data_IF_577694735891
#
_entry.id   IF_577694735891
#
_cell.length_a   1.000
_cell.length_b   1.000
_cell.length_c   1.000
_cell.angle_alpha   90.00
_cell.angle_beta   90.00
_cell.angle_gamma   90.00
#
_symmetry.space_group_name_H-M   'P 1'
#
loop_
_entity.id
_entity.type
_entity.pdbx_description
1 polymer ?
#
# COMPACT_ATOMS: atom_id res chain seq x y z
N UNK A 1 -9.00 3.98 50.28
CA UNK A 1 -8.54 5.06 49.87
C UNK A 1 -7.21 4.50 48.76
N UNK A 2 -6.43 4.96 47.85
CA UNK A 2 -7.63 6.20 46.86
C UNK A 2 -7.71 5.16 44.89
N UNK A 3 -9.67 5.68 44.84
CA UNK A 3 -9.63 5.13 43.63
C UNK A 3 -8.86 6.20 42.73
N UNK A 4 -8.36 5.32 41.22
CA UNK A 4 -8.42 5.51 39.80
C UNK A 4 -8.46 4.55 38.86
N UNK A 5 -9.61 4.40 38.27
CA UNK A 5 -9.86 5.11 37.01
C UNK A 5 -8.72 4.78 36.05
N UNK A 6 -8.72 4.10 35.29
CA UNK A 6 -8.89 4.45 33.73
C UNK A 6 -8.83 3.18 32.90
N UNK A 7 -10.25 2.64 32.59
CA UNK A 7 -10.74 1.98 31.88
C UNK A 7 -10.53 2.98 30.27
N UNK A 8 -9.41 2.19 29.21
CA UNK A 8 -9.63 1.96 27.85
C UNK A 8 -8.68 1.66 27.17
N UNK A 9 -8.07 0.86 26.45
CA UNK A 9 -8.16 0.80 24.96
C UNK A 9 -7.75 -1.19 24.72
N UNK A 10 -8.25 -2.02 25.17
CA UNK A 10 -8.53 -3.12 24.10
C UNK A 10 -9.42 -2.89 23.16
N UNK A 11 -8.75 -2.51 22.30
CA UNK A 11 -9.03 -2.69 20.14
C UNK A 11 -7.98 -1.70 19.32
N UNK A 12 -7.25 -2.34 19.42
CA UNK A 12 -6.11 -1.59 18.11
C UNK A 12 -6.34 -2.98 17.14
N UNK A 13 -7.80 -2.97 16.29
CA UNK A 13 -8.20 -3.52 15.17
C UNK A 13 -7.35 -3.46 13.83
N UNK A 14 -7.11 -4.60 13.66
CA UNK A 14 -6.36 -4.76 12.38
C UNK A 14 -5.78 -4.05 11.62
N UNK A 15 -4.72 -3.99 11.90
CA UNK A 15 -3.88 -2.96 11.17
C UNK A 15 -3.80 -4.28 9.37
N UNK A 16 -4.88 -3.51 8.88
CA UNK A 16 -4.87 -3.94 7.05
C UNK A 16 -3.87 -3.92 6.54
N UNK A 17 -2.85 -3.94 6.54
CA UNK A 17 -1.17 -4.06 5.64
C UNK A 17 -1.91 -4.62 4.60
N UNK A 18 -2.50 -3.87 3.67
CA UNK A 18 -2.21 -4.01 2.56
C UNK A 18 -0.62 -3.46 1.81
N UNK A 19 0.29 -4.41 2.69
CA UNK A 19 1.43 -3.76 1.87
C UNK A 19 1.66 -4.45 0.59
N UNK A 20 1.22 -2.90 -0.42
CA UNK A 20 1.65 -3.81 -1.73
C UNK A 20 2.68 -3.71 -2.44
N UNK A 21 3.43 -4.84 -2.51
CA UNK A 21 4.45 -4.53 -3.51
C UNK A 21 5.86 -4.46 -2.76
N UNK A 22 7.17 -5.30 -2.36
CA UNK A 22 8.39 -4.93 -2.41
C UNK A 22 8.46 -3.92 -3.41
N UNK A 23 8.82 -2.51 -3.29
CA UNK A 23 9.03 -1.59 -3.57
C UNK A 23 10.56 -1.85 -4.41
N UNK A 24 10.85 -2.49 -5.14
CA UNK A 24 11.74 -2.83 -6.12
C UNK A 24 11.90 -1.42 -7.09
N UNK A 25 11.67 -0.21 -6.34
CA UNK A 25 11.96 0.99 -6.41
C UNK A 25 13.51 1.04 -7.68
N UNK A 26 13.39 0.63 -9.18
CA UNK A 26 14.56 0.86 -9.97
C UNK A 26 15.74 2.20 -9.34
N UNK A 27 16.45 2.08 -8.80
CA UNK A 27 17.54 2.97 -8.28
C UNK A 27 17.98 3.77 -9.16
N UNK A 28 17.43 4.78 -9.41
CA UNK A 28 17.08 6.01 -10.58
C UNK A 28 18.36 6.60 -10.61
N UNK A 29 19.47 6.02 -9.75
CA UNK A 29 20.89 6.72 -9.94
C UNK A 29 21.59 6.17 -10.87
N UNK A 30 22.75 6.87 -11.75
CA UNK A 30 24.08 6.88 -12.27
C UNK A 30 25.01 6.10 -11.68
N UNK A 31 24.94 5.43 -10.16
CA UNK A 31 25.52 4.74 -9.01
C UNK A 31 25.15 3.52 -8.76
N UNK A 32 25.64 2.63 -8.70
CA UNK A 32 25.23 1.36 -8.32
C UNK A 32 24.95 1.26 -6.97
N UNK A 33 24.25 0.29 -6.34
CA UNK A 33 23.92 0.32 -4.66
C UNK A 33 25.63 -0.51 -4.42
N UNK A 34 26.22 -0.85 -4.71
CA UNK A 34 27.82 -1.52 -4.47
C UNK A 34 28.72 -0.35 -4.61
N UNK A 35 28.99 0.53 -5.69
CA UNK A 35 29.45 1.86 -6.08
C UNK A 35 28.91 2.93 -4.52
N UNK A 36 28.34 3.05 -4.33
CA UNK A 36 27.82 3.63 -2.61
C UNK A 36 28.25 3.35 -1.67
N UNK A 37 27.74 1.98 -1.49
CA UNK A 37 28.39 1.21 -0.22
C UNK A 37 30.29 1.46 -0.16
N UNK A 38 30.49 0.66 -1.11
CA UNK A 38 32.41 1.01 -0.86
C UNK A 38 32.34 2.56 -0.91
N UNK A 39 31.92 3.70 -1.67
CA UNK A 39 32.71 4.89 -1.45
C UNK A 39 32.19 5.44 -0.17
N UNK A 40 31.17 5.14 0.68
CA UNK A 40 30.43 5.26 1.87
C UNK A 40 31.55 4.33 3.04
N UNK A 41 31.81 3.50 2.90
CA UNK A 41 32.69 2.34 3.48
C UNK A 41 34.32 3.56 3.75
N UNK A 42 34.59 3.53 2.38
CA UNK A 42 36.43 4.27 2.09
C UNK A 42 35.95 5.47 2.81
N UNK A 43 35.17 6.45 3.02
CA UNK A 43 34.72 7.59 3.65
C UNK A 43 35.20 7.58 5.18
N UNK A 44 34.20 6.80 5.55
CA UNK A 44 34.56 6.08 7.00
C UNK A 44 35.38 6.00 7.83
N UNK A 45 36.37 4.74 6.77
CA UNK A 45 37.48 4.52 7.21
C UNK A 45 39.02 5.76 6.74
N UNK A 46 38.38 6.87 6.50
CA UNK A 46 39.39 7.53 6.41
C UNK A 46 40.03 8.41 7.70
N UNK A 47 39.25 8.59 8.27
CA UNK A 47 39.14 8.97 9.97
C UNK A 47 40.18 7.90 10.50
N UNK A 48 40.25 7.07 10.35
CA UNK A 48 41.07 5.65 11.31
C UNK A 48 42.04 5.88 10.61
N UNK A 49 42.69 5.98 9.01
CA UNK A 49 43.17 5.29 8.00
C UNK A 49 44.43 6.92 7.92
N UNK A 50 43.74 7.97 8.18
CA UNK A 50 44.21 9.11 7.90
C UNK A 50 44.36 9.56 6.43
N UNK A 51 43.52 9.16 5.11
CA UNK A 51 43.74 9.09 4.44
C UNK A 51 42.69 10.13 3.76
N UNK A 52 43.09 10.83 2.76
CA UNK A 52 42.59 12.10 1.88
C UNK A 52 41.30 11.84 1.12
N UNK A 53 40.73 13.06 0.90
CA UNK A 53 39.35 12.44 -0.16
C UNK A 53 39.41 12.29 -1.87
N UNK A 54 41.01 12.60 -2.08
CA UNK A 54 41.44 12.60 -3.00
C UNK A 54 41.52 10.80 -3.33
N UNK A 55 42.27 10.59 -2.65
CA UNK A 55 42.80 9.14 -2.49
C UNK A 55 41.31 7.79 -2.53
N UNK A 56 40.11 8.51 -1.73
CA UNK A 56 39.54 7.67 -1.88
C UNK A 56 38.51 7.98 -3.52
N UNK A 57 38.60 9.14 -4.21
CA UNK A 57 38.11 9.58 -5.08
C UNK A 57 39.22 8.54 -6.39
N UNK A 58 40.28 8.30 -5.97
CA UNK A 58 40.99 8.16 -7.19
C UNK A 58 41.34 6.11 -7.32
N UNK A 59 41.16 5.89 -6.17
CA UNK A 59 40.28 4.40 -5.45
C UNK A 59 39.18 4.13 -6.36
N UNK A 60 38.34 4.99 -6.21
CA UNK A 60 36.85 4.34 -6.65
C UNK A 60 36.44 4.29 -8.64
N UNK A 61 37.84 5.84 -8.71
CA UNK A 61 38.39 5.59 -10.52
C UNK A 61 38.71 4.47 -10.87
N UNK A 62 39.58 3.74 -10.22
CA UNK A 62 40.66 3.04 -10.45
C UNK A 62 40.00 1.67 -10.29
N UNK A 63 39.12 1.18 -9.15
CA UNK A 63 37.91 0.03 -9.16
C UNK A 63 37.44 -0.15 -10.20
N UNK A 64 36.17 1.07 -10.65
CA UNK A 64 35.10 0.88 -11.22
C UNK A 64 35.23 1.68 -12.96
N UNK A 65 36.27 2.05 -12.83
CA UNK A 65 36.55 2.83 -14.28
C UNK A 65 35.53 3.95 -14.71
N UNK A 66 34.80 4.38 -13.41
CA UNK A 66 33.72 5.49 -13.78
C UNK A 66 34.10 6.93 -13.15
N UNK A 67 33.95 7.92 -13.37
CA UNK A 67 34.36 9.00 -12.61
C UNK A 67 33.80 9.44 -11.62
N UNK A 68 34.92 9.18 -10.27
CA UNK A 68 34.21 9.46 -9.11
C UNK A 68 33.39 10.73 -8.50
N UNK A 69 32.22 10.33 -7.88
CA UNK A 69 31.19 11.18 -7.26
C UNK A 69 31.54 12.56 -7.08
N UNK A 70 31.20 13.78 -6.77
CA UNK A 70 31.39 14.39 -6.00
C UNK A 70 31.63 14.41 -4.52
N UNK A 71 32.46 14.80 -3.89
CA UNK A 71 33.36 14.99 -1.90
C UNK A 71 31.41 15.38 -1.14
N UNK A 72 30.52 16.14 -2.21
CA UNK A 72 29.44 16.29 -1.12
C UNK A 72 28.47 15.08 -1.14
N UNK A 73 28.26 14.00 -2.35
CA UNK A 73 27.69 13.11 -2.73
C UNK A 73 28.46 12.13 -1.86
N UNK A 74 29.33 11.86 -1.96
CA UNK A 74 30.03 11.00 -1.14
C UNK A 74 29.80 10.68 0.45
N UNK A 75 30.01 12.05 0.93
CA UNK A 75 29.57 12.24 1.97
C UNK A 75 27.72 12.22 2.93
N UNK A 76 27.05 12.35 1.83
CA UNK A 76 25.64 12.25 1.57
C UNK A 76 25.55 10.77 1.81
N UNK A 77 26.35 9.99 1.28
CA UNK A 77 26.03 8.24 0.94
C UNK A 77 26.74 7.78 2.86
N UNK A 78 27.88 7.92 2.79
CA UNK A 78 28.39 7.69 4.09
C UNK A 78 27.78 8.44 5.44
N UNK A 79 27.41 9.55 5.85
CA UNK A 79 26.27 9.94 7.05
C UNK A 79 25.18 9.27 6.74
N UNK A 80 24.39 8.82 5.44
CA UNK A 80 23.11 8.19 5.31
C UNK A 80 23.08 6.67 6.02
N UNK A 81 24.21 5.61 5.53
CA UNK A 81 24.54 4.30 5.91
C UNK A 81 25.07 4.55 7.20
N UNK A 82 25.29 5.08 7.74
CA UNK A 82 26.13 5.35 9.40
C UNK A 82 24.88 5.66 10.01
N UNK A 83 24.31 6.26 9.63
CA UNK A 83 23.48 6.88 10.35
C UNK A 83 21.67 5.99 10.38
N UNK A 84 21.60 5.49 9.12
CA UNK A 84 20.32 5.01 9.18
C UNK A 84 19.97 3.28 8.67
N UNK A 85 21.13 2.86 8.44
CA UNK A 85 22.04 1.67 7.78
C UNK A 85 21.25 1.49 6.67
N UNK A 86 20.92 1.98 5.89
CA UNK A 86 20.24 2.18 4.04
C UNK A 86 20.45 3.04 3.69
N UNK A 87 21.50 2.36 2.23
CA UNK A 87 22.02 3.46 1.34
C UNK A 87 20.96 4.16 0.23
N UNK A 88 20.56 3.34 0.21
CA UNK A 88 19.29 3.33 -0.74
C UNK A 88 17.98 4.13 -0.83
N UNK A 89 17.86 5.37 -2.26
CA UNK A 89 17.17 6.50 -2.04
C UNK A 89 15.49 5.93 -1.61
N UNK A 90 15.60 7.43 -0.89
CA UNK A 90 13.99 7.29 -0.25
C UNK A 90 12.97 7.46 -1.55
N UNK A 91 11.79 6.83 -1.68
CA UNK A 91 10.59 7.26 -2.04
C UNK A 91 10.43 8.44 -2.30
N UNK A 92 10.60 8.97 -3.55
CA UNK A 92 9.93 10.59 -3.92
C UNK A 92 8.92 10.62 -3.36
N UNK A 93 9.19 11.78 -2.42
CA UNK A 93 7.58 12.38 -2.24
C UNK A 93 6.82 13.02 -3.46
N UNK A 94 5.87 11.81 -4.01
CA UNK A 94 5.06 13.22 -5.24
C UNK A 94 4.60 13.87 -4.33
N UNK A 95 3.88 14.37 -5.53
CA UNK A 95 2.44 15.51 -5.27
C UNK A 95 1.26 14.67 -4.21
N UNK A 96 1.27 15.35 -3.12
CA UNK A 96 0.01 15.06 -1.70
C UNK A 96 -1.10 14.53 -2.60
N UNK A 97 -1.94 13.79 -2.31
CA UNK A 97 -3.06 12.81 -2.73
C UNK A 97 -4.09 13.28 -1.83
N UNK A 98 -4.89 13.60 -2.29
CA UNK A 98 -6.21 13.91 -1.54
C UNK A 98 -6.98 12.86 -1.73
N UNK A 99 -6.64 12.05 -2.00
CA UNK A 99 -7.43 10.39 -2.30
C UNK A 99 -7.61 9.60 -0.44
N UNK A 100 -6.52 9.51 0.12
CA UNK A 100 -6.75 8.90 1.77
C UNK A 100 -7.98 9.99 2.39
N UNK A 101 -7.89 11.40 1.86
CA UNK A 101 -9.01 12.07 3.25
C UNK A 101 -10.31 11.59 2.84
N UNK A 102 -10.78 11.37 1.67
CA UNK A 102 -11.97 11.26 1.24
C UNK A 102 -12.21 9.85 1.04
N UNK A 103 -11.28 8.62 1.38
CA UNK A 103 -11.97 7.38 1.23
C UNK A 103 -12.33 6.93 2.55
N UNK A 104 -12.56 7.43 3.74
CA UNK A 104 -13.42 6.74 4.81
C UNK A 104 -14.30 8.02 4.73
N UNK A 105 -14.84 8.91 3.78
CA UNK A 105 -16.45 9.09 3.31
C UNK A 105 -17.57 8.50 2.29
N UNK A 106 -16.09 8.01 1.25
CA UNK A 106 -16.46 7.17 0.47
C UNK A 106 -17.32 5.60 1.21
N UNK A 107 -16.62 5.34 1.95
CA UNK A 107 -16.81 3.75 2.75
C UNK A 107 -17.97 4.19 3.48
N UNK A 108 -18.32 5.12 4.74
CA UNK A 108 -19.40 5.36 4.89
C UNK A 108 -20.57 5.11 4.37
N UNK A 109 -20.95 6.14 3.13
CA UNK A 109 -21.74 6.22 2.13
C UNK A 109 -21.85 4.79 1.37
N UNK A 110 -21.24 4.17 1.18
CA UNK A 110 -21.70 2.36 0.99
C UNK A 110 -22.35 1.66 1.92
N UNK A 111 -21.66 1.87 3.12
CA UNK A 111 -22.44 1.33 4.02
C UNK A 111 -23.43 1.42 4.12
N UNK A 112 -24.44 2.51 3.90
CA UNK A 112 -25.35 3.15 4.58
C UNK A 112 -26.51 3.39 2.98
N UNK A 113 -25.71 3.09 1.97
CA UNK A 113 -26.66 2.73 0.75
C UNK A 113 -26.11 2.02 -0.54
N UNK A 114 -25.83 0.57 -0.25
CA UNK A 114 -25.24 -0.01 -1.37
C UNK A 114 -25.58 -0.44 -2.33
N UNK A 115 -26.65 0.07 -3.38
CA UNK A 115 -27.41 0.03 -3.94
C UNK A 115 -27.72 1.79 -5.11
N UNK A 116 -26.65 2.67 -4.45
CA UNK A 116 -26.64 4.11 -4.94
C UNK A 116 -25.35 3.92 -5.81
N UNK A 117 -26.21 4.41 -7.56
CA UNK A 117 -24.87 4.43 -8.06
C UNK A 117 -23.55 5.31 -8.49
N UNK A 118 -22.76 5.43 -8.71
CA UNK A 118 -21.36 5.51 -8.78
C UNK A 118 -21.65 7.30 -9.14
N UNK A 119 -22.33 7.66 -10.47
CA UNK A 119 -22.69 8.88 -10.45
C UNK A 119 -23.16 9.62 -9.78
N UNK A 120 -24.66 9.51 -8.40
CA UNK A 120 -25.34 9.58 -7.41
C UNK A 120 -24.33 10.56 -6.45
N UNK A 121 -23.62 9.27 -5.81
CA UNK A 121 -22.86 9.35 -5.16
C UNK A 121 -21.73 10.11 -5.25
N UNK A 122 -20.78 10.48 -6.16
CA UNK A 122 -20.29 11.13 -6.73
C UNK A 122 -20.85 12.82 -6.47
N UNK A 123 -21.93 13.14 -7.08
CA UNK A 123 -22.36 14.29 -6.86
C UNK A 123 -23.00 14.66 -5.56
N UNK A 124 -23.02 13.78 -4.85
CA UNK A 124 -23.95 13.69 -3.42
C UNK A 124 -22.25 14.69 -2.13
N UNK A 125 -21.27 13.86 -2.82
CA UNK A 125 -20.66 13.92 -2.34
C UNK A 125 -18.93 15.08 -2.68
N UNK A 126 -19.29 15.77 -4.04
CA UNK A 126 -18.26 16.16 -4.68
C UNK A 126 -17.32 15.57 -4.78
N UNK A 127 -16.91 14.38 -4.88
CA UNK A 127 -15.81 14.02 -5.41
C UNK A 127 -15.92 13.48 -6.62
N UNK A 128 -14.72 13.54 -7.58
CA UNK A 128 -14.83 13.35 -9.21
C UNK A 128 -14.89 11.92 -9.50
N UNK A 129 -15.73 11.10 -10.51
CA UNK A 129 -16.00 9.84 -10.95
C UNK A 129 -14.91 8.99 -10.91
N UNK A 130 -13.63 9.73 -11.20
CA UNK A 130 -12.47 9.06 -11.43
C UNK A 130 -11.77 7.87 -10.25
N UNK A 131 -12.04 9.32 -9.13
CA UNK A 131 -11.30 8.99 -7.78
C UNK A 131 -12.76 8.06 -7.47
N UNK A 132 -13.72 8.43 -7.24
CA UNK A 132 -14.86 7.47 -6.69
C UNK A 132 -14.44 6.06 -6.66
N UNK A 133 -14.35 5.66 -8.81
CA UNK A 133 -14.34 4.89 -9.08
C UNK A 133 -12.78 4.14 -8.47
N UNK A 134 -12.06 4.66 -8.64
CA UNK A 134 -10.76 4.36 -8.00
C UNK A 134 -10.77 3.47 -6.01
N UNK A 135 -11.73 4.60 -5.39
CA UNK A 135 -12.08 4.53 -4.21
C UNK A 135 -12.66 2.96 -4.27
N UNK A 136 -13.56 2.90 -4.89
CA UNK A 136 -14.43 1.47 -5.24
C UNK A 136 -13.48 0.49 -5.05
N UNK A 137 -12.91 0.16 -6.05
CA UNK A 137 -12.30 -0.77 -6.85
C UNK A 137 -10.70 -0.76 -6.30
N UNK A 138 -10.25 0.19 -5.63
CA UNK A 138 -8.65 -0.23 -5.35
C UNK A 138 -8.49 0.14 -3.51
N UNK A 139 -9.04 1.17 -3.18
CA UNK A 139 -9.34 1.02 -1.61
C UNK A 139 -10.13 0.60 -0.99
N UNK A 140 -11.16 -0.33 -1.34
CA UNK A 140 -12.21 -0.48 -0.76
C UNK A 140 -12.81 -2.19 -0.73
N UNK A 141 -12.01 -2.39 -2.42
CA UNK A 141 -12.13 -3.65 -3.27
C UNK A 141 -13.36 -4.01 -3.44
N UNK A 142 -14.26 -3.32 -3.45
CA UNK A 142 -15.41 -3.65 -4.15
C UNK A 142 -15.75 -4.00 -5.55
N UNK A 143 -16.34 -5.19 -5.91
CA UNK A 143 -17.00 -5.50 -7.39
C UNK A 143 -17.77 -4.67 -7.73
N UNK A 144 -17.66 -4.65 -8.96
CA UNK A 144 -18.58 -3.91 -9.64
C UNK A 144 -19.96 -4.53 -9.55
N UNK A 145 -21.31 -4.04 -9.72
CA UNK A 145 -22.55 -4.49 -9.75
C UNK A 145 -22.74 -5.55 -10.73
N UNK A 146 -22.86 -7.25 -10.50
CA UNK A 146 -23.49 -7.93 -11.43
C UNK A 146 -24.68 -7.59 -11.29
N UNK A 147 -25.92 -7.84 -12.45
CA UNK A 147 -27.68 -7.53 -12.17
C UNK A 147 -27.35 -9.06 -12.22
N UNK A 148 -27.93 -10.06 -11.44
CA UNK A 148 -28.64 -11.06 -11.77
C UNK A 148 -30.19 -11.05 -11.47
N UNK A 149 -30.94 -11.62 -12.50
CA UNK A 149 -32.02 -12.14 -12.86
C UNK A 149 -32.66 -13.20 -11.26
N UNK A 150 -33.48 -12.31 -10.74
CA UNK A 150 -34.04 -13.48 -9.78
C UNK A 150 -35.43 -13.50 -9.77
N UNK A 151 -35.76 -14.33 -9.66
CA UNK A 151 -37.46 -14.94 -9.61
C UNK A 151 -38.32 -14.32 -8.38
N UNK A 152 -39.09 -14.03 -8.22
CA UNK A 152 -39.87 -13.79 -7.39
C UNK A 152 -40.44 -14.67 -6.67
N UNK A 153 -40.12 -14.88 -5.40
CA UNK A 153 -40.33 -16.17 -4.46
C UNK A 153 -42.17 -15.52 -3.68
N UNK A 154 -42.66 -16.45 -4.04
CA UNK A 154 -44.21 -16.29 -3.39
C UNK A 154 -43.50 -17.23 -1.86
N UNK A 155 -44.59 -16.72 -1.30
CA UNK A 155 -44.84 -17.25 0.41
C UNK A 155 -44.58 -19.07 0.26
N UNK A 156 -45.46 -19.29 -0.79
CA UNK A 156 -45.89 -20.56 -0.98
C UNK A 156 -44.80 -21.50 -1.81
N UNK A 157 -43.57 -20.94 -1.87
CA UNK A 157 -42.94 -21.76 -3.23
C UNK A 157 -42.13 -22.28 -1.88
N UNK A 158 -41.85 -22.27 -1.08
CA UNK A 158 -41.19 -23.53 0.03
C UNK A 158 -42.03 -24.70 0.20
N UNK A 159 -43.12 -24.34 0.61
CA UNK A 159 -44.01 -25.30 0.61
C UNK A 159 -43.99 -26.37 -0.32
N UNK A 160 -44.11 -25.82 -1.84
CA UNK A 160 -44.13 -26.41 -3.06
C UNK A 160 -42.99 -27.04 -3.45
N UNK A 161 -41.62 -26.90 -2.79
CA UNK A 161 -40.75 -27.20 -3.33
C UNK A 161 -40.51 -28.81 -2.37
N UNK A 162 -40.88 -28.29 -0.94
CA UNK A 162 -41.14 -29.67 0.10
C UNK A 162 -41.97 -30.94 -0.56
N UNK A 163 -43.09 -30.33 -1.08
CA UNK A 163 -43.77 -31.37 -1.58
C UNK A 163 -43.00 -31.97 -2.58
N UNK A 164 -42.63 -31.45 -3.59
CA UNK A 164 -42.09 -31.43 -4.99
C UNK A 164 -41.28 -32.52 -4.42
N UNK A 165 -40.28 -32.40 -3.66
CA UNK A 165 -38.87 -32.92 -3.22
C UNK A 165 -39.32 -34.59 -2.40
N UNK A 166 -40.34 -34.30 -1.47
CA UNK A 166 -41.10 -35.21 -0.85
C UNK A 166 -41.60 -36.63 -2.46
N UNK A 167 -42.89 -35.79 -2.80
CA UNK A 167 -43.43 -36.74 -4.15
C UNK A 167 -41.89 -37.19 -4.99
N UNK A 168 -40.95 -36.91 -5.45
CA UNK A 168 -39.92 -37.61 -6.24
C UNK A 168 -39.19 -38.46 -5.36
N UNK A 169 -38.69 -38.74 -4.16
CA UNK A 169 -38.37 -39.44 -3.12
C UNK A 169 -39.27 -40.03 -2.99
N UNK A 170 -40.79 -40.96 -3.11
CA UNK A 170 -41.49 -41.43 -3.22
C UNK A 170 -41.92 -42.20 -4.72
N UNK A 171 -41.82 -41.80 -6.04
CA UNK A 171 -41.87 -42.71 -7.24
C UNK A 171 -39.86 -42.95 -7.41
N UNK A 172 -38.95 -42.91 -6.80
CA UNK A 172 -37.89 -43.61 -7.08
C UNK A 172 -37.87 -44.78 -6.48
N UNK A 173 -38.59 -45.24 -5.37
CA UNK A 173 -39.13 -46.64 -4.54
C UNK A 173 -40.20 -47.69 -4.49
N UNK A 174 -39.98 -46.99 -5.59
CA UNK A 174 -41.36 -48.53 -6.72
C UNK A 174 -40.67 -49.07 -7.85
#
# INVERSE_FOLDING_TARGET
MKKYLITVCSLLIFSGKCLKATDIMADTSSYSLEERLLASVWTHDRVHSGRTMEDVRHDFTARFGKPAPPKRTILRWEHKLFLTGSIKDKPRTGRPSTRRDTCAEVKASVLQSPKKSLRKRSSELGIPKTTMLTHMTQDLDLKLFKPSLVNELSDNDMDKRHVARVTFNISESE
#
